data_IF_267512294016
#
_entry.id   IF_267512294016
#
_cell.length_a   1.000
_cell.length_b   1.000
_cell.length_c   1.000
_cell.angle_alpha   90.00
_cell.angle_beta   90.00
_cell.angle_gamma   90.00
#
_symmetry.space_group_name_H-M   'P 1'
#
loop_
_entity.id
_entity.type
_entity.pdbx_description
1 polymer ?
#
# COMPACT_ATOMS: atom_id res chain seq x y z
N UNK A 1 41.09 -41.91 -1.26
CA UNK A 1 40.18 -41.23 -0.40
C UNK A 1 39.58 -39.56 -0.79
N UNK A 2 40.84 -39.33 -1.55
CA UNK A 2 40.77 -37.85 -2.31
C UNK A 2 39.72 -37.63 -3.11
N UNK A 3 38.72 -38.36 -4.11
CA UNK A 3 38.50 -38.68 -5.22
C UNK A 3 37.05 -38.66 -4.56
N UNK A 4 36.17 -38.47 -4.18
CA UNK A 4 34.98 -38.53 -3.83
C UNK A 4 34.29 -36.92 -2.81
N UNK A 5 35.63 -36.08 -2.64
CA UNK A 5 35.03 -34.93 -1.88
C UNK A 5 35.13 -33.90 -3.32
N UNK A 6 35.22 -34.06 -4.28
CA UNK A 6 35.43 -33.51 -6.15
C UNK A 6 34.38 -33.57 -6.39
N UNK A 7 33.70 -34.91 -6.17
CA UNK A 7 32.48 -35.14 -7.07
C UNK A 7 31.28 -34.61 -6.37
N UNK A 8 31.41 -34.56 -4.98
CA UNK A 8 29.94 -34.08 -3.46
C UNK A 8 30.13 -32.80 -4.32
N UNK A 9 31.27 -31.82 -4.51
CA UNK A 9 31.49 -30.78 -4.53
C UNK A 9 30.69 -30.05 -6.13
N UNK A 10 30.63 -30.96 -7.19
CA UNK A 10 30.62 -30.94 -8.59
C UNK A 10 28.88 -30.66 -8.65
N UNK A 11 28.34 -32.13 -7.81
CA UNK A 11 26.98 -32.42 -7.88
C UNK A 11 26.38 -31.12 -6.76
N UNK A 12 26.75 -30.44 -5.76
CA UNK A 12 26.25 -29.57 -5.09
C UNK A 12 26.40 -28.06 -6.03
N UNK A 13 27.30 -28.10 -6.75
CA UNK A 13 27.28 -26.95 -7.76
C UNK A 13 26.65 -26.93 -8.79
N UNK A 14 26.33 -28.09 -9.23
CA UNK A 14 25.31 -28.68 -10.58
C UNK A 14 23.66 -27.95 -9.71
N UNK A 15 23.77 -28.50 -9.10
CA UNK A 15 22.16 -28.36 -8.01
C UNK A 15 21.59 -27.01 -7.94
N UNK A 16 22.53 -25.76 -7.33
CA UNK A 16 22.51 -24.41 -7.51
C UNK A 16 22.44 -23.58 -8.63
N UNK A 17 23.05 -24.46 -9.96
CA UNK A 17 22.80 -23.40 -10.59
C UNK A 17 21.45 -23.94 -11.55
N UNK A 18 20.88 -25.11 -11.04
CA UNK A 18 19.24 -25.10 -11.55
C UNK A 18 18.19 -24.88 -10.55
N UNK A 19 18.83 -24.31 -9.78
CA UNK A 19 17.71 -23.25 -8.96
C UNK A 19 17.44 -22.12 -9.06
N UNK A 20 18.39 -21.35 -10.46
CA UNK A 20 18.40 -19.93 -10.83
C UNK A 20 17.68 -20.14 -12.23
N UNK A 21 16.86 -20.60 -12.90
CA UNK A 21 16.50 -20.76 -14.29
C UNK A 21 15.01 -19.77 -13.59
N UNK A 22 15.32 -18.22 -14.89
CA UNK A 22 13.84 -18.07 -14.68
C UNK A 22 12.99 -18.76 -14.84
N UNK A 23 11.80 -18.94 -13.86
CA UNK A 23 10.37 -20.04 -14.58
C UNK A 23 9.53 -18.81 -14.84
N UNK A 24 10.20 -19.13 -16.42
CA UNK A 24 9.16 -18.70 -17.43
C UNK A 24 7.72 -19.99 -17.45
N UNK A 25 6.83 -20.03 -15.87
CA UNK A 25 5.53 -20.10 -16.37
C UNK A 25 4.95 -19.35 -17.54
N UNK A 26 4.09 -19.77 -17.86
CA UNK A 26 2.68 -19.19 -18.52
C UNK A 26 2.16 -18.78 -17.63
N UNK A 27 2.08 -17.44 -17.06
CA UNK A 27 1.95 -15.71 -16.48
C UNK A 27 0.24 -16.41 -17.11
N UNK A 28 -0.50 -16.49 -16.96
CA UNK A 28 -2.05 -16.88 -17.57
C UNK A 28 -2.32 -15.65 -17.53
N UNK A 29 -2.66 -15.05 -18.60
CA UNK A 29 -3.19 -13.56 -18.57
C UNK A 29 -4.00 -13.04 -17.45
N UNK A 30 -3.69 -12.50 -16.47
CA UNK A 30 -4.77 -11.79 -15.59
C UNK A 30 -6.07 -11.45 -16.09
N UNK A 31 -7.01 -11.40 -15.07
CA UNK A 31 -8.52 -11.75 -15.53
C UNK A 31 -8.48 -9.86 -15.79
N UNK A 32 -9.42 -9.73 -16.50
CA UNK A 32 -9.55 -8.71 -16.73
C UNK A 32 -9.82 -7.48 -15.81
N UNK A 33 -9.82 -5.96 -15.14
CA UNK A 33 -9.83 -5.45 -13.59
C UNK A 33 -11.12 -5.08 -13.92
N UNK A 34 -11.37 -4.99 -12.58
CA UNK A 34 -12.75 -4.84 -12.71
C UNK A 34 -13.31 -3.04 -13.11
N UNK A 35 -13.90 -2.37 -13.72
CA UNK A 35 -13.82 -0.73 -13.77
C UNK A 35 -14.07 -0.41 -12.37
N UNK A 36 -14.63 -0.56 -11.48
CA UNK A 36 -14.91 0.07 -10.04
C UNK A 36 -13.03 0.50 -9.65
N UNK A 37 -11.72 -0.43 -10.23
CA UNK A 37 -10.43 -0.12 -9.53
C UNK A 37 -10.53 1.25 -9.91
N UNK A 38 -10.55 1.73 -11.64
CA UNK A 38 -10.56 3.12 -11.65
C UNK A 38 -11.54 4.61 -10.62
N UNK A 39 -12.56 4.10 -10.37
CA UNK A 39 -13.16 4.85 -9.12
C UNK A 39 -12.33 4.59 -8.31
N UNK A 40 -11.89 3.87 -7.48
CA UNK A 40 -10.92 3.84 -6.47
C UNK A 40 -9.67 4.69 -7.09
N UNK A 41 -9.20 4.54 -7.86
CA UNK A 41 -8.34 5.31 -8.38
C UNK A 41 -8.57 6.94 -7.95
N UNK A 42 -9.49 7.36 -8.80
CA UNK A 42 -10.13 8.47 -8.59
C UNK A 42 -10.31 8.90 -7.31
N UNK A 43 -11.32 8.18 -6.65
CA UNK A 43 -10.99 8.78 -4.89
C UNK A 43 -10.04 8.65 -4.32
N UNK A 44 -9.20 8.14 -4.20
CA UNK A 44 -7.57 7.97 -3.62
C UNK A 44 -6.83 9.38 -4.14
N UNK A 45 -6.70 9.83 -5.22
CA UNK A 45 -6.21 10.95 -5.97
C UNK A 45 -6.99 12.06 -5.02
N UNK A 46 -8.43 12.36 -5.52
CA UNK A 46 -9.01 13.35 -5.37
C UNK A 46 -8.47 13.72 -3.73
N UNK A 47 -8.68 12.60 -2.95
CA UNK A 47 -8.87 12.69 -1.57
C UNK A 47 -7.63 13.20 -1.32
N UNK A 48 -6.29 12.52 -1.73
CA UNK A 48 -4.76 13.03 -1.12
C UNK A 48 -4.80 14.77 -1.98
N UNK A 49 -5.52 15.09 -3.37
CA UNK A 49 -4.92 16.42 -3.51
C UNK A 49 -6.02 17.48 -2.83
N UNK A 50 -6.54 17.05 -2.01
CA UNK A 50 -8.09 17.77 -1.12
C UNK A 50 -6.89 17.69 0.32
N UNK A 51 -6.40 16.83 0.84
CA UNK A 51 -5.74 16.86 2.00
C UNK A 51 -4.27 17.68 1.59
N UNK A 52 -3.41 17.05 0.88
CA UNK A 52 -2.34 18.28 0.35
C UNK A 52 -2.52 19.79 0.35
N UNK A 53 -3.62 20.31 0.02
CA UNK A 53 -3.83 21.59 -0.04
C UNK A 53 -4.17 22.06 1.24
N UNK A 54 -4.40 20.97 2.61
CA UNK A 54 -5.30 21.94 3.63
C UNK A 54 -6.93 22.05 3.50
N UNK A 55 -6.72 21.08 2.36
CA UNK A 55 -8.93 21.57 2.02
C UNK A 55 -9.53 20.96 3.02
N UNK A 56 -9.76 20.73 4.06
CA UNK A 56 -10.75 19.63 4.87
C UNK A 56 -12.35 20.12 4.22
N UNK A 57 -12.92 20.93 3.66
CA UNK A 57 -14.36 20.54 2.82
C UNK A 57 -14.00 19.97 1.19
N UNK A 58 -13.11 20.19 0.84
CA UNK A 58 -12.68 19.03 -0.02
C UNK A 58 -12.61 17.77 0.24
N UNK A 59 -11.85 16.87 1.33
CA UNK A 59 -12.16 15.71 1.59
C UNK A 59 -13.47 15.32 1.65
N UNK A 60 -14.15 15.56 2.89
CA UNK A 60 -15.82 15.38 3.01
C UNK A 60 -16.43 14.70 1.94
N UNK A 61 -16.61 15.13 0.32
CA UNK A 61 -16.79 14.09 -0.80
C UNK A 61 -16.86 13.07 -0.79
N UNK A 62 -15.05 12.47 -0.46
CA UNK A 62 -14.32 11.62 -0.85
C UNK A 62 -15.55 10.28 0.15
N UNK A 63 -15.78 10.60 1.63
CA UNK A 63 -16.06 10.02 2.81
C UNK A 63 -17.43 9.81 2.81
N UNK A 64 -17.88 8.39 3.41
CA UNK A 64 -18.75 8.17 3.16
C UNK A 64 -19.70 8.79 4.44
N UNK A 65 -20.73 9.09 4.64
CA UNK A 65 -21.37 9.89 6.12
C UNK A 65 -20.93 9.36 7.31
N UNK A 66 -21.29 7.58 7.21
CA UNK A 66 -20.77 6.49 8.35
C UNK A 66 -19.59 6.08 8.58
N UNK A 67 -18.33 7.02 7.71
CA UNK A 67 -16.86 6.23 7.74
C UNK A 67 -16.26 6.15 9.20
N UNK A 68 -15.48 5.57 8.98
CA UNK A 68 -14.38 4.88 10.39
C UNK A 68 -13.21 5.13 9.72
N UNK A 69 -12.36 6.58 10.32
CA UNK A 69 -11.09 6.47 9.89
C UNK A 69 -10.17 6.10 11.46
N UNK A 70 -9.37 5.25 11.11
CA UNK A 70 -8.16 4.63 12.42
C UNK A 70 -7.00 5.28 11.57
N UNK A 71 -6.32 6.10 12.96
CA UNK A 71 -5.27 6.71 12.80
C UNK A 71 -3.91 5.76 13.23
N UNK A 72 -2.79 6.19 12.82
CA UNK A 72 -1.55 5.81 13.16
C UNK A 72 -1.33 5.64 14.47
N UNK A 73 -1.80 6.46 15.58
CA UNK A 73 -1.72 6.48 16.63
C UNK A 73 -3.01 5.49 17.67
N UNK A 74 -3.34 5.05 16.65
CA UNK A 74 -5.21 4.27 17.44
C UNK A 74 -6.10 4.98 17.35
N UNK A 75 -6.37 6.48 17.31
CA UNK A 75 -7.07 6.94 18.01
C UNK A 75 -8.43 6.57 16.71
N UNK A 76 -9.67 6.53 17.08
CA UNK A 76 -10.71 6.41 16.01
C UNK A 76 -11.68 7.40 15.92
N UNK A 77 -11.72 8.31 14.08
CA UNK A 77 -12.76 9.42 13.44
C UNK A 77 -13.81 8.52 13.43
N UNK A 78 -15.00 9.74 13.76
CA UNK A 78 -16.35 8.80 13.51
C UNK A 78 -16.75 9.27 12.32
N UNK A 79 -17.59 9.34 11.27
CA UNK A 79 -18.40 10.44 10.42
C UNK A 79 -17.59 11.43 9.97
N UNK A 80 -17.74 12.75 9.44
CA UNK A 80 -17.60 13.73 8.83
C UNK A 80 -16.93 14.62 10.04
N UNK A 81 -17.68 14.73 11.15
CA UNK A 81 -17.27 15.84 11.96
C UNK A 81 -16.21 15.01 13.26
N UNK A 82 -16.21 14.06 12.88
CA UNK A 82 -14.96 13.09 13.19
C UNK A 82 -13.44 13.45 12.78
N UNK A 83 -13.87 13.44 11.67
CA UNK A 83 -12.52 13.11 11.00
C UNK A 83 -12.15 14.81 10.58
N UNK A 84 -12.89 15.87 10.74
CA UNK A 84 -12.93 17.18 10.99
C UNK A 84 -12.07 17.47 12.11
N UNK A 85 -12.73 17.11 13.42
CA UNK A 85 -12.02 17.09 14.34
C UNK A 85 -10.24 16.79 14.57
N UNK A 86 -10.06 15.71 14.44
CA UNK A 86 -8.74 15.34 13.72
C UNK A 86 -7.58 16.11 12.98
N UNK A 87 -8.01 16.52 11.98
CA UNK A 87 -7.42 17.40 10.91
C UNK A 87 -7.50 18.84 11.59
N UNK A 88 -8.31 19.64 12.66
CA UNK A 88 -8.11 20.57 12.77
C UNK A 88 -7.10 20.56 14.12
N UNK A 89 -6.67 19.76 15.25
CA UNK A 89 -6.21 18.98 15.65
C UNK A 89 -4.76 19.57 15.11
N UNK A 90 -4.69 18.48 14.70
CA UNK A 90 -3.23 18.12 14.18
C UNK A 90 -2.37 19.06 12.66
N UNK A 91 -3.75 19.41 11.87
CA UNK A 91 -3.13 20.55 10.46
C UNK A 91 -2.52 21.81 11.41
N UNK A 92 -3.32 22.56 12.45
CA UNK A 92 -2.95 23.99 13.37
C UNK A 92 -1.26 23.63 13.08
N UNK A 93 -0.87 25.05 13.05
CA UNK A 93 0.56 24.95 13.08
C UNK A 93 0.74 25.08 14.56
N UNK A 94 1.77 24.00 14.90
CA UNK A 94 2.12 24.19 16.52
C UNK A 94 2.92 25.27 16.68
N UNK A 95 2.69 26.61 17.10
CA UNK A 95 4.00 27.71 17.73
C UNK A 95 4.94 27.58 17.74
N UNK A 96 5.75 27.36 17.84
CA UNK A 96 7.75 26.64 18.26
C UNK A 96 8.02 28.07 19.66
N UNK A 97 7.73 27.43 20.58
CA UNK A 97 8.22 27.98 21.49
C UNK A 97 9.57 27.78 21.73
#
# INVERSE_FOLDING_TARGET
MLMNTTRLTLLIALTFSLACLPRTGAQAAAPPEDPAHQELRALRDGLLAAINRGDLAGIEPFLHTNCVVTWHNAEVSRGHAGVRAYFDRVMKPKSRR
#
